data_IF_389412275729
#
_entry.id   IF_389412275729
#
_cell.length_a   1.000
_cell.length_b   1.000
_cell.length_c   1.000
_cell.angle_alpha   90.00
_cell.angle_beta   90.00
_cell.angle_gamma   90.00
#
_symmetry.space_group_name_H-M   'P 1'
#
loop_
_entity.id
_entity.type
_entity.pdbx_description
1 polymer ?
#
# COMPACT_ATOMS: atom_id res chain seq x y z
N UNK A 1 45.36 -12.32 -7.83
CA UNK A 1 44.68 -12.15 -6.42
C UNK A 1 43.70 -12.91 -6.01
N UNK A 2 43.75 -14.36 -5.74
CA UNK A 2 42.72 -15.10 -5.74
C UNK A 2 41.68 -14.66 -4.89
N UNK A 3 40.50 -14.46 -5.17
CA UNK A 3 39.51 -14.35 -4.93
C UNK A 3 38.89 -15.51 -4.33
N UNK A 4 38.95 -15.51 -2.53
CA UNK A 4 38.46 -17.01 -1.68
C UNK A 4 36.84 -16.84 -2.07
N UNK A 5 36.10 -18.00 -2.56
CA UNK A 5 34.97 -18.60 -2.57
C UNK A 5 34.64 -19.02 -1.10
N UNK A 6 33.96 -18.30 0.14
CA UNK A 6 33.63 -18.50 0.99
C UNK A 6 32.40 -19.52 1.03
N UNK A 7 32.32 -20.83 0.96
CA UNK A 7 31.37 -21.62 0.86
C UNK A 7 30.71 -21.36 2.42
N UNK A 8 28.96 -21.30 1.51
CA UNK A 8 27.97 -21.09 3.16
C UNK A 8 27.26 -22.02 3.27
N UNK A 9 26.90 -22.95 4.38
CA UNK A 9 26.21 -23.70 4.14
C UNK A 9 25.13 -23.14 5.43
N UNK A 10 23.92 -23.34 4.80
CA UNK A 10 22.88 -22.81 5.64
C UNK A 10 21.58 -24.28 5.30
N UNK A 11 21.57 -24.91 6.57
CA UNK A 11 20.42 -25.70 6.71
C UNK A 11 19.31 -24.80 7.24
N UNK A 12 17.86 -25.26 6.10
CA UNK A 12 16.39 -25.51 6.37
C UNK A 12 15.72 -26.04 7.73
N UNK A 13 16.34 -26.81 8.61
CA UNK A 13 16.23 -27.75 9.49
C UNK A 13 15.55 -29.02 9.20
N UNK A 14 16.30 -29.73 7.86
CA UNK A 14 16.00 -30.56 7.71
C UNK A 14 17.30 -31.85 7.92
N UNK A 15 16.86 -33.21 7.60
CA UNK A 15 18.43 -34.07 7.36
C UNK A 15 19.22 -33.22 6.24
N UNK A 16 20.44 -33.61 6.07
CA UNK A 16 21.22 -32.61 5.37
C UNK A 16 22.71 -34.12 4.48
N UNK A 17 21.27 -34.96 4.32
CA UNK A 17 21.32 -35.96 3.43
C UNK A 17 21.41 -35.61 1.82
N UNK A 18 20.06 -34.55 1.56
CA UNK A 18 20.33 -33.91 0.42
C UNK A 18 21.28 -32.74 0.02
N UNK A 19 21.97 -32.38 -0.98
CA UNK A 19 22.87 -31.27 -1.47
C UNK A 19 22.26 -30.15 -2.44
N UNK A 20 21.12 -29.52 -1.78
CA UNK A 20 21.07 -28.19 -3.04
C UNK A 20 22.06 -27.05 -3.39
N UNK A 21 22.71 -27.33 -4.33
CA UNK A 21 23.18 -25.78 -4.58
C UNK A 21 22.04 -24.70 -5.23
N UNK A 22 21.81 -23.66 -4.56
CA UNK A 22 21.22 -22.41 -5.66
C UNK A 22 22.12 -20.96 -5.52
N UNK A 23 21.54 -20.52 -6.19
CA UNK A 23 21.99 -19.50 -5.86
C UNK A 23 21.45 -18.09 -5.31
N UNK A 24 21.95 -18.21 -3.89
CA UNK A 24 21.59 -17.30 -3.19
C UNK A 24 21.91 -15.32 -3.67
N UNK A 25 21.28 -15.17 -4.13
CA UNK A 25 21.07 -13.33 -4.49
C UNK A 25 20.56 -13.25 -2.73
N UNK A 26 21.58 -12.36 -2.01
CA UNK A 26 21.05 -11.30 -0.70
C UNK A 26 20.91 -10.10 -1.62
N UNK A 27 19.40 -9.37 -2.17
CA UNK A 27 19.57 -8.21 -2.30
C UNK A 27 18.24 -7.93 -1.43
N UNK A 28 18.45 -8.06 0.11
CA UNK A 28 17.30 -7.20 1.12
C UNK A 28 18.00 -6.37 1.71
N UNK A 29 19.36 -6.16 2.00
CA UNK A 29 19.62 -5.01 2.51
C UNK A 29 21.10 -4.59 1.90
N UNK A 30 21.32 -4.84 0.25
CA UNK A 30 22.38 -5.27 -0.44
C UNK A 30 23.06 -3.87 -0.88
N UNK A 31 23.46 -2.79 -0.37
CA UNK A 31 23.88 -1.43 -0.37
C UNK A 31 24.13 -0.81 0.70
N UNK A 32 25.78 -1.18 1.11
CA UNK A 32 26.44 -0.42 1.93
C UNK A 32 26.90 0.98 2.18
N UNK A 33 26.62 1.28 0.62
CA UNK A 33 27.14 2.95 0.16
C UNK A 33 25.92 3.42 -0.71
N UNK A 34 24.69 2.99 -0.74
CA UNK A 34 23.92 4.03 -1.22
C UNK A 34 22.89 4.15 -0.92
N UNK A 35 22.17 5.14 -1.64
CA UNK A 35 20.30 5.55 -0.57
C UNK A 35 19.34 4.06 -1.25
N UNK A 36 18.92 3.09 -0.63
CA UNK A 36 17.67 2.50 -0.48
C UNK A 36 16.67 3.76 -0.92
N UNK A 37 16.11 3.68 -1.98
CA UNK A 37 15.20 4.93 -2.39
C UNK A 37 13.84 4.35 -2.45
N UNK A 38 12.85 4.12 -1.58
CA UNK A 38 11.94 3.77 -2.07
C UNK A 38 10.60 4.95 -2.10
N UNK A 39 10.45 5.49 -2.97
CA UNK A 39 9.58 6.40 -3.28
C UNK A 39 8.20 7.08 -2.79
N UNK A 40 8.09 7.43 -1.86
CA UNK A 40 6.15 7.92 -1.24
C UNK A 40 5.74 8.50 -2.40
N UNK A 41 4.92 7.32 -3.18
CA UNK A 41 3.59 8.03 -4.31
C UNK A 41 2.28 8.38 -3.68
N UNK A 42 1.89 7.78 -2.57
CA UNK A 42 0.93 8.61 -1.95
C UNK A 42 0.57 8.31 -0.48
N UNK A 43 0.30 9.77 -0.28
CA UNK A 43 -0.50 10.04 1.30
C UNK A 43 -2.13 9.68 1.33
N UNK A 44 -2.88 8.83 1.97
CA UNK A 44 -3.98 8.75 2.27
C UNK A 44 -4.36 8.62 3.87
N UNK A 45 -5.73 9.30 3.50
CA UNK A 45 -6.27 9.53 5.39
C UNK A 45 -7.59 10.19 5.35
N UNK A 46 -8.42 10.02 5.65
CA UNK A 46 -9.75 11.01 6.03
C UNK A 46 -10.04 10.90 7.19
N UNK A 47 -10.74 11.83 7.49
CA UNK A 47 -11.10 12.57 9.14
C UNK A 47 -12.28 12.92 8.85
N UNK A 48 -13.25 12.01 9.06
CA UNK A 48 -14.81 11.63 9.47
C UNK A 48 -15.30 12.76 10.95
N UNK A 49 -14.55 12.98 11.64
CA UNK A 49 -14.88 13.56 12.39
C UNK A 49 -15.64 12.54 13.62
N UNK A 50 -17.35 12.70 14.12
CA UNK A 50 -17.64 12.11 14.91
C UNK A 50 -18.83 11.39 14.01
N UNK A 51 -18.73 11.34 12.73
CA UNK A 51 -19.80 11.50 11.93
C UNK A 51 -19.29 9.23 11.19
N UNK A 52 -20.46 9.02 11.57
CA UNK A 52 -20.22 7.54 10.28
C UNK A 52 -19.63 7.59 9.04
N UNK A 53 -18.61 7.63 8.64
CA UNK A 53 -17.97 6.81 7.18
C UNK A 53 -18.81 6.63 6.16
N UNK A 54 -19.50 5.12 6.43
CA UNK A 54 -20.34 4.56 5.60
C UNK A 54 -21.17 5.31 4.86
N UNK A 55 -21.67 6.03 6.27
CA UNK A 55 -23.32 6.99 5.30
C UNK A 55 -22.83 8.09 4.77
N UNK A 56 -21.71 8.98 5.31
CA UNK A 56 -20.95 9.92 4.51
C UNK A 56 -20.51 9.61 2.85
N UNK A 57 -20.01 8.40 2.93
CA UNK A 57 -19.78 8.29 1.10
C UNK A 57 -20.69 7.55 0.67
N UNK A 58 -21.96 6.93 1.46
CA UNK A 58 -22.70 6.07 0.42
C UNK A 58 -23.54 7.46 -0.17
N UNK A 59 -23.91 8.52 0.79
CA UNK A 59 -24.28 9.68 0.29
C UNK A 59 -23.56 10.90 -0.99
N UNK A 60 -21.80 10.62 -0.99
CA UNK A 60 -21.69 11.17 -2.08
C UNK A 60 -21.69 10.09 -3.26
N UNK A 61 -21.73 9.15 -3.07
CA UNK A 61 -21.77 8.15 -3.85
C UNK A 61 -23.48 8.23 -4.85
N UNK A 62 -24.33 8.28 -3.95
CA UNK A 62 -25.75 9.02 -4.60
C UNK A 62 -25.82 10.10 -5.54
N UNK A 63 -25.19 11.26 -4.81
CA UNK A 63 -24.86 12.61 -5.34
C UNK A 63 -24.38 12.57 -6.82
N UNK A 64 -23.58 11.74 -6.79
CA UNK A 64 -22.23 10.94 -7.84
C UNK A 64 -23.14 10.47 -8.86
N UNK A 65 -24.19 10.30 -8.70
CA UNK A 65 -25.22 9.14 -9.36
C UNK A 65 -24.30 7.40 -9.23
N UNK A 66 -23.97 6.99 -8.36
CA UNK A 66 -23.14 6.11 -8.42
C UNK A 66 -23.82 5.50 -7.51
N UNK A 67 -23.98 4.11 -7.99
CA UNK A 67 -24.21 2.81 -6.93
C UNK A 67 -23.41 2.14 -5.96
N UNK A 68 -22.56 1.61 -6.63
CA UNK A 68 -21.74 1.05 -5.76
C UNK A 68 -20.03 1.89 -5.29
N UNK A 69 -19.61 1.22 -4.53
CA UNK A 69 -18.37 1.93 -4.44
C UNK A 69 -16.85 1.41 -5.45
N UNK A 70 -17.53 0.39 -6.33
CA UNK A 70 -16.65 0.05 -7.65
C UNK A 70 -16.68 0.56 -8.98
N UNK A 71 -17.78 1.12 -8.93
CA UNK A 71 -18.05 2.38 -9.88
C UNK A 71 -16.97 3.41 -9.67
N UNK A 72 -16.41 3.66 -8.73
CA UNK A 72 -15.29 4.51 -8.70
C UNK A 72 -14.06 4.19 -9.39
N UNK A 73 -13.59 3.01 -9.91
CA UNK A 73 -12.85 2.30 -10.59
C UNK A 73 -12.84 3.33 -11.68
N UNK A 74 -14.05 3.51 -12.96
CA UNK A 74 -14.10 4.05 -13.90
C UNK A 74 -13.44 5.46 -14.17
N UNK A 75 -13.88 6.00 -13.04
CA UNK A 75 -14.33 7.17 -12.87
C UNK A 75 -12.55 8.23 -12.14
N UNK A 76 -11.35 7.01 -11.62
CA UNK A 76 -10.64 7.29 -10.56
C UNK A 76 -9.53 6.61 -11.30
N UNK A 77 -8.24 7.41 -11.71
CA UNK A 77 -6.90 7.17 -11.80
C UNK A 77 -6.10 6.68 -10.83
N UNK A 78 -6.46 5.10 -10.17
CA UNK A 78 -5.60 4.31 -9.93
C UNK A 78 -3.85 3.94 -10.45
N UNK A 79 -3.00 3.64 -9.16
CA UNK A 79 -1.68 3.49 -9.60
C UNK A 79 -1.55 1.79 -10.00
N UNK A 80 -1.20 2.07 -11.45
CA UNK A 80 -1.20 0.64 -12.35
C UNK A 80 -0.68 -1.07 -11.69
N UNK A 81 0.11 -0.57 -10.20
CA UNK A 81 0.54 -1.94 -9.65
C UNK A 81 0.90 -1.94 -8.48
N UNK A 82 0.77 -3.09 -7.66
CA UNK A 82 0.81 -3.22 -5.87
C UNK A 82 1.74 -2.33 -5.35
N UNK A 83 1.31 -1.25 -4.52
CA UNK A 83 2.00 -0.85 -3.67
C UNK A 83 2.59 -1.20 -2.11
N UNK A 84 3.45 -1.03 -1.49
CA UNK A 84 3.34 -1.15 -0.34
C UNK A 84 2.76 0.15 0.81
N UNK A 85 2.31 -0.31 1.62
CA UNK A 85 1.34 0.27 3.09
C UNK A 85 1.88 0.36 3.86
N UNK A 86 2.30 1.51 4.52
CA UNK A 86 2.98 1.96 5.85
C UNK A 86 1.28 2.91 6.44
N UNK A 87 1.58 2.67 7.79
CA UNK A 87 0.38 3.28 8.71
C UNK A 87 1.18 4.68 8.83
N UNK A 88 0.55 5.79 8.54
CA UNK A 88 1.13 7.24 8.47
C UNK A 88 1.76 7.03 10.18
N UNK A 89 2.89 7.70 10.75
CA UNK A 89 3.58 8.03 11.79
C UNK A 89 2.73 9.47 11.74
N UNK A 90 2.65 9.76 13.11
CA UNK A 90 1.37 11.05 13.45
C UNK A 90 2.88 12.33 13.73
N UNK A 91 2.33 13.71 13.95
CA UNK A 91 1.13 14.31 13.34
C UNK A 91 0.83 14.53 11.73
N UNK A 92 0.21 13.99 10.98
CA UNK A 92 0.22 13.80 9.20
C UNK A 92 -1.50 14.85 9.25
N UNK A 93 -1.75 15.78 8.92
CA UNK A 93 -2.99 16.43 8.16
C UNK A 93 -3.84 15.25 7.55
N UNK A 94 -4.57 14.74 8.28
CA UNK A 94 -6.01 14.08 7.17
C UNK A 94 -6.27 14.98 6.67
N UNK A 95 -7.31 14.39 5.15
CA UNK A 95 -8.40 15.18 4.74
C UNK A 95 -9.86 15.28 5.50
N UNK A 96 -10.09 16.45 5.65
CA UNK A 96 -11.06 16.22 6.44
C UNK A 96 -12.08 16.56 5.57
N UNK A 97 -13.50 15.55 5.87
CA UNK A 97 -14.53 14.69 4.77
C UNK A 97 -15.41 16.41 5.10
N UNK A 98 -15.57 16.79 5.97
CA UNK A 98 -16.75 17.90 6.10
C UNK A 98 -16.95 19.23 4.69
N UNK A 99 -14.85 19.81 4.83
CA UNK A 99 -14.62 20.91 3.88
C UNK A 99 -13.83 20.61 2.52
N UNK A 100 -13.52 19.31 2.25
CA UNK A 100 -12.86 18.95 1.16
C UNK A 100 -14.11 18.75 0.05
N UNK A 101 -13.27 18.69 -0.90
CA UNK A 101 -14.64 18.42 -2.60
C UNK A 101 -14.72 17.47 -2.48
N UNK A 102 -15.99 16.37 -2.69
CA UNK A 102 -16.52 15.29 -2.83
C UNK A 102 -15.56 14.24 -3.23
N UNK A 103 -15.29 14.64 -4.82
CA UNK A 103 -14.43 13.71 -5.78
C UNK A 103 -13.06 13.07 -4.50
N UNK A 104 -12.31 14.38 -4.03
CA UNK A 104 -11.24 14.15 -3.15
C UNK A 104 -11.51 13.35 -2.37
N UNK A 105 -12.61 13.20 -1.31
CA UNK A 105 -13.25 12.53 -0.61
C UNK A 105 -13.08 10.99 -1.48
N UNK A 106 -13.98 10.59 -2.46
CA UNK A 106 -14.16 9.75 -2.93
C UNK A 106 -12.89 8.83 -3.63
N UNK A 107 -12.23 9.33 -3.58
CA UNK A 107 -10.35 9.24 -4.58
C UNK A 107 -10.03 8.67 -3.32
N UNK A 108 -9.48 9.19 -2.23
CA UNK A 108 -9.43 8.74 -1.02
C UNK A 108 -10.10 7.09 -0.65
N UNK A 109 -11.20 7.24 -0.53
CA UNK A 109 -11.59 6.50 -0.16
C UNK A 109 -11.73 5.17 -0.97
N UNK A 110 -11.97 4.97 -2.50
CA UNK A 110 -11.67 3.97 -3.15
C UNK A 110 -10.39 3.80 -2.95
N UNK A 111 -9.12 4.10 -3.03
CA UNK A 111 -7.95 4.07 -2.35
C UNK A 111 -7.63 3.25 -1.57
N UNK A 112 -8.58 3.71 -0.36
CA UNK A 112 -8.47 3.30 1.44
C UNK A 112 -8.79 2.20 1.11
N UNK A 113 -10.41 1.59 0.49
CA UNK A 113 -10.98 0.45 0.58
C UNK A 113 -10.51 -0.71 -0.47
N UNK A 114 -9.40 -0.11 -1.44
CA UNK A 114 -8.22 -1.09 -1.89
C UNK A 114 -7.44 -1.46 -1.51
N UNK A 115 -6.67 -0.57 -0.17
CA UNK A 115 -5.71 -1.37 0.58
C UNK A 115 -5.76 -2.30 1.80
N UNK A 116 -5.44 -3.14 2.29
CA UNK A 116 -4.95 -4.20 2.97
C UNK A 116 -4.13 -3.51 3.80
N UNK A 117 -3.77 -4.22 4.70
CA UNK A 117 -2.10 -3.32 6.12
C UNK A 117 -1.31 -3.01 6.02
N UNK A 118 -0.53 -4.01 4.60
CA UNK A 118 0.65 -3.74 4.22
C UNK A 118 0.84 -3.40 2.58
N UNK A 119 -0.65 -3.75 1.60
CA UNK A 119 -0.11 -3.79 0.28
C UNK A 119 -1.37 -3.09 -0.12
N UNK A 120 -1.25 -1.95 -1.06
CA UNK A 120 -2.03 -1.90 -2.09
C UNK A 120 -2.21 -2.78 -3.38
N UNK A 121 -3.49 -3.26 -3.72
CA UNK A 121 -4.00 -4.03 -4.96
C UNK A 121 -5.00 -3.54 -5.76
N UNK A 122 -4.73 -2.73 -6.90
CA UNK A 122 -5.69 -2.34 -7.77
C UNK A 122 -6.74 -3.16 -8.45
N UNK A 123 -6.30 -4.98 -7.97
CA UNK A 123 -7.45 -5.43 -8.64
C UNK A 123 -8.03 -6.56 -7.75
N UNK A 124 -7.94 -6.14 -6.62
CA UNK A 124 -9.03 -6.66 -5.62
C UNK A 124 -10.04 -6.09 -5.31
N UNK A 125 -11.09 -6.72 -4.81
CA UNK A 125 -12.51 -5.74 -4.20
C UNK A 125 -12.34 -4.46 -3.76
N UNK A 126 -13.41 -3.45 -3.83
CA UNK A 126 -12.98 -2.09 -2.43
C UNK A 126 -13.93 -2.32 -1.30
N UNK A 127 -13.24 -2.80 -0.51
CA UNK A 127 -13.97 -3.19 0.90
C UNK A 127 -13.89 -1.76 1.79
N UNK A 128 -15.16 -1.22 1.81
CA UNK A 128 -15.03 0.04 2.63
C UNK A 128 -15.59 -0.72 4.45
N UNK A 129 -14.85 -0.86 5.35
CA UNK A 129 -15.36 -1.08 6.56
C UNK A 129 -14.55 0.04 7.33
N UNK A 130 -15.09 0.43 8.64
CA UNK A 130 -14.48 1.28 9.35
C UNK A 130 -12.93 1.12 9.96
N UNK A 131 -12.31 0.40 10.10
CA UNK A 131 -11.17 -0.15 9.80
C UNK A 131 -10.28 0.08 8.67
N UNK A 132 -11.18 0.53 7.67
CA UNK A 132 -10.24 0.69 6.37
C UNK A 132 -10.28 2.04 5.84
N UNK A 133 -11.57 2.77 6.25
CA UNK A 133 -11.79 4.45 6.05
C UNK A 133 -10.81 5.01 7.20
N UNK A 134 -11.08 3.93 8.68
CA UNK A 134 -10.49 4.81 9.74
C UNK A 134 -8.77 5.02 10.12
N UNK A 135 -8.25 4.22 8.81
CA UNK A 135 -6.84 4.64 9.12
C UNK A 135 -5.97 5.70 7.98
N UNK A 136 -4.64 5.68 8.49
CA UNK A 136 -4.00 6.65 7.38
C UNK A 136 -2.40 5.91 7.01
N UNK A 137 -2.78 6.01 5.56
CA UNK A 137 -1.58 5.13 5.16
C UNK A 137 -0.83 5.95 4.06
N UNK A 138 0.57 5.65 4.29
CA UNK A 138 1.64 6.17 3.20
C UNK A 138 2.00 4.76 1.79
N UNK A 139 1.68 5.18 0.70
CA UNK A 139 1.61 4.17 -0.03
C UNK A 139 3.35 4.22 -0.98
N UNK A 140 4.11 3.24 -0.82
CA UNK A 140 5.67 3.42 -1.52
C UNK A 140 5.02 2.55 -3.18
N UNK A 141 6.74 2.81 -3.85
CA UNK A 141 6.68 1.85 -4.45
C UNK A 141 8.17 0.77 -4.50
N UNK A 142 7.58 -0.14 -4.69
CA UNK A 142 8.50 -1.03 -4.48
C UNK A 142 9.61 -1.49 -5.58
N UNK A 143 9.19 -1.35 -6.93
CA UNK A 143 10.19 -0.91 -7.75
C UNK A 143 11.37 0.09 -7.40
N UNK A 144 10.81 0.77 -6.86
CA UNK A 144 11.82 2.46 -6.80
C UNK A 144 13.06 0.95 -6.04
N UNK A 145 13.19 -0.01 -5.10
CA UNK A 145 14.30 -0.51 -4.63
C UNK A 145 15.47 -0.79 -5.80
N UNK A 146 14.84 -1.46 -6.81
CA UNK A 146 15.60 -2.19 -7.85
C UNK A 146 16.45 -0.88 -8.68
N UNK A 147 16.01 -0.40 -8.71
CA UNK A 147 16.71 0.95 -9.95
C UNK A 147 17.72 1.35 -9.80
#
# INVERSE_FOLDING_TARGET
MEELIAEYHANMGGPMSRTRIEHIRATLLGRDSGNIDCPRVLRLGLDFGETNPRAVLNGLLQAAGLLTPEDLRDCVNLPPGPLLCRPMQKPIRRLNVATAAPEKVLRQALLLGLCTAQRFDPDRPVLWTSASLGRGLELYDPRGFYA
#
